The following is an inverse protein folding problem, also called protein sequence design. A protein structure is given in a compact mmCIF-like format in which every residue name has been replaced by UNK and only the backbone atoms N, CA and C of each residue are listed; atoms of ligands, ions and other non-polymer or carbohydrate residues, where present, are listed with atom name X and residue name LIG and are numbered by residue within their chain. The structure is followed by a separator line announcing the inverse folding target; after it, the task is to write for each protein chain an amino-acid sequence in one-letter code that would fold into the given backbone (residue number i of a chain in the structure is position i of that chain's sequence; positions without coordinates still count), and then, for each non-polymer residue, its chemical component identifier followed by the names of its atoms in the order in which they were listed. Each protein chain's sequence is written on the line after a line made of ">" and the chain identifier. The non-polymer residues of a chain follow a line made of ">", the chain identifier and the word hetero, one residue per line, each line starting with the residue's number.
data_IF_803640263267
#
_entry.id   IF_803640263267
#
_cell.length_a   1.000
_cell.length_b   1.000
_cell.length_c   1.000
_cell.angle_alpha   90.00
_cell.angle_beta   90.00
_cell.angle_gamma   90.00
#
_symmetry.space_group_name_H-M   'P 1'
#
loop_
_entity.id
_entity.type
_entity.pdbx_description
1 polymer ?
#
# COMPACT_ATOMS: atom_id res chain seq x y z
N UNK A 1 4.19 9.32 6.33
CA UNK A 1 2.75 10.17 6.48
C UNK A 1 1.33 10.11 6.48
N UNK A 2 0.23 10.90 6.95
CA UNK A 2 -1.00 10.16 6.66
C UNK A 2 -1.98 12.10 6.32
N UNK A 3 -2.81 11.65 6.37
CA UNK A 3 -3.69 13.28 6.35
C UNK A 3 -5.17 12.68 7.60
N UNK A 4 -5.58 14.15 8.32
CA UNK A 4 -6.58 13.82 8.69
C UNK A 4 -7.41 14.49 7.99
N UNK A 5 -9.16 13.97 8.67
CA UNK A 5 -10.08 14.79 7.60
C UNK A 5 -9.95 16.34 7.36
N UNK A 6 -9.87 17.42 7.96
CA UNK A 6 -9.07 18.49 7.65
C UNK A 6 -8.38 18.69 6.30
N UNK A 7 -7.54 17.65 6.26
CA UNK A 7 -6.59 18.11 5.28
C UNK A 7 -5.17 18.54 6.14
N UNK A 8 -5.05 18.57 6.90
CA UNK A 8 -3.72 18.56 7.88
C UNK A 8 -2.90 17.45 7.80
N UNK A 9 -1.60 17.45 7.51
CA UNK A 9 -0.09 16.77 7.19
C UNK A 9 0.32 15.89 8.28
N UNK A 10 0.92 14.95 8.53
CA UNK A 10 1.50 14.59 9.40
C UNK A 10 2.56 13.80 8.87
N UNK A 11 3.79 13.94 9.66
CA UNK A 11 4.75 13.65 8.70
C UNK A 11 5.88 12.50 9.91
N UNK A 12 6.43 11.20 9.79
CA UNK A 12 7.45 11.01 10.73
C UNK A 12 8.19 10.72 9.78
N UNK A 13 9.67 10.60 10.51
CA UNK A 13 10.86 10.55 9.88
C UNK A 13 11.82 10.10 11.37
N UNK A 14 12.91 10.27 10.79
CA UNK A 14 14.18 10.58 11.87
C UNK A 14 15.62 11.42 11.56
N UNK A 15 15.80 12.43 12.46
CA UNK A 15 16.78 13.34 11.91
C UNK A 15 18.29 13.14 12.88
N UNK A 16 19.07 13.36 11.79
CA UNK A 16 20.17 13.25 13.01
C UNK A 16 20.86 14.14 13.52
N UNK A 17 21.43 13.82 15.03
CA UNK A 17 21.71 14.55 15.89
C UNK A 17 23.31 14.64 16.07
N UNK A 18 24.09 15.53 15.79
CA UNK A 18 25.14 15.56 16.18
C UNK A 18 26.43 14.36 16.09
N UNK A 19 26.72 14.66 15.16
CA UNK A 19 28.38 13.43 15.01
C UNK A 19 27.64 12.27 13.90
N UNK A 20 26.84 12.43 13.31
CA UNK A 20 26.27 11.24 12.73
C UNK A 20 26.13 9.70 12.77
N UNK A 21 26.02 9.54 14.52
CA UNK A 21 25.73 8.38 15.11
C UNK A 21 24.55 8.30 15.57
N UNK A 22 23.49 8.85 16.08
CA UNK A 22 22.78 9.08 17.02
C UNK A 22 21.32 9.68 15.97
N UNK A 23 20.42 8.94 15.48
CA UNK A 23 18.75 9.28 15.10
C UNK A 23 17.78 9.54 15.65
N UNK A 24 17.04 10.28 16.16
CA UNK A 24 16.10 10.78 16.88
C UNK A 24 14.80 10.78 15.85
N UNK A 25 13.83 10.30 16.42
CA UNK A 25 12.34 10.15 15.62
C UNK A 25 11.60 11.43 15.40
N UNK A 26 11.68 12.16 14.39
CA UNK A 26 11.11 13.15 14.66
C UNK A 26 9.41 13.45 14.08
N UNK A 27 8.20 13.91 14.59
CA UNK A 27 6.92 14.27 13.74
C UNK A 27 7.02 15.60 13.59
N UNK A 28 6.49 15.49 12.68
CA UNK A 28 6.22 17.04 12.09
C UNK A 28 4.58 17.36 11.64
N UNK A 29 3.37 18.32 11.89
CA UNK A 29 1.96 18.70 11.76
C UNK A 29 2.31 19.72 10.59
N UNK A 30 1.72 19.83 9.23
CA UNK A 30 1.56 20.87 8.75
C UNK A 30 0.19 21.38 8.67
N UNK A 31 -0.65 22.26 8.49
CA UNK A 31 -1.90 22.88 8.29
C UNK A 31 -2.35 22.44 7.04
N UNK A 32 -3.48 22.11 6.07
CA UNK A 32 -3.63 22.04 4.98
C UNK A 32 -3.45 22.96 4.10
N UNK A 33 -2.78 24.60 4.45
CA UNK A 33 -2.18 25.58 3.64
C UNK A 33 -0.97 25.06 3.57
N UNK A 34 -0.40 23.55 4.21
CA UNK A 34 1.33 23.77 4.23
C UNK A 34 2.10 24.76 5.05
N UNK A 35 1.49 24.99 6.36
CA UNK A 35 2.04 25.72 7.46
C UNK A 35 2.34 24.99 8.27
N UNK A 36 3.83 24.30 8.74
CA UNK A 36 3.78 24.02 10.62
C UNK A 36 3.13 24.39 11.60
N UNK A 37 2.72 23.37 12.01
CA UNK A 37 2.11 23.83 13.22
C UNK A 37 2.73 23.40 14.36
N UNK A 38 3.64 22.45 14.50
CA UNK A 38 4.22 21.64 15.91
C UNK A 38 5.41 21.06 15.08
N UNK A 39 6.66 20.45 15.31
CA UNK A 39 7.53 19.63 15.43
C UNK A 39 8.00 18.73 16.83
N UNK A 40 7.97 17.61 17.01
CA UNK A 40 8.20 17.02 17.98
C UNK A 40 9.14 15.72 17.55
N UNK A 41 10.81 15.67 18.40
CA UNK A 41 11.54 14.70 18.46
C UNK A 41 11.63 13.81 19.97
N UNK A 42 11.30 12.72 19.84
CA UNK A 42 11.56 11.42 20.59
C UNK A 42 12.77 10.67 20.35
N UNK A 43 13.59 10.95 21.43
CA UNK A 43 14.98 10.31 21.52
C UNK A 43 14.87 9.42 22.94
N UNK A 44 15.65 7.93 22.59
CA UNK A 44 15.48 6.97 23.36
C UNK A 44 16.60 7.11 24.96
N UNK A 45 16.03 6.07 25.31
CA UNK A 45 16.97 6.44 26.72
C UNK A 45 18.25 5.68 26.60
N UNK A 46 18.66 5.49 25.28
CA UNK A 46 20.36 4.90 25.83
C UNK A 46 20.93 6.10 24.17
N UNK A 47 20.40 7.09 23.98
CA UNK A 47 20.97 7.84 23.07
C UNK A 47 21.58 7.43 21.73
N UNK A 48 20.71 6.14 21.72
CA UNK A 48 21.27 5.69 20.25
C UNK A 48 20.00 5.61 19.08
N UNK A 49 20.29 5.33 17.70
CA UNK A 49 19.54 4.99 16.06
C UNK A 49 17.61 4.95 17.13
N UNK A 50 17.11 5.91 17.01
CA UNK A 50 15.53 5.43 17.06
C UNK A 50 14.79 6.37 15.75
N UNK A 51 14.07 5.05 15.53
CA UNK A 51 13.93 5.01 13.76
C UNK A 51 12.03 4.81 13.84
N UNK A 52 11.42 5.55 12.93
CA UNK A 52 9.93 5.40 13.19
C UNK A 52 9.47 4.20 12.08
N UNK A 53 8.56 3.68 11.82
CA UNK A 53 8.23 2.86 10.69
C UNK A 53 6.69 2.64 10.40
N UNK A 54 5.89 3.50 11.37
CA UNK A 54 4.40 4.19 11.01
C UNK A 54 4.26 5.30 11.65
N UNK A 55 2.74 6.02 10.96
CA UNK A 55 2.16 6.63 11.88
C UNK A 55 0.31 7.08 11.09
N UNK A 56 -0.06 6.80 12.54
CA UNK A 56 -1.45 7.14 12.04
C UNK A 56 -2.30 8.54 12.93
N UNK A 57 -3.36 8.74 12.04
CA UNK A 57 -4.00 9.73 13.25
C UNK A 57 -5.46 9.37 13.36
N UNK A 58 -6.31 9.64 14.71
CA UNK A 58 -7.58 9.50 14.61
C UNK A 58 -8.50 10.70 14.50
N UNK A 59 -9.88 10.29 14.56
CA UNK A 59 -10.87 11.62 14.29
C UNK A 59 -10.26 12.59 14.84
N UNK A 60 -10.19 12.29 16.36
CA UNK A 60 -9.71 13.78 16.94
C UNK A 60 -8.71 14.64 17.01
N UNK A 61 -7.80 14.19 15.57
CA UNK A 61 -6.07 14.40 15.12
C UNK A 61 -4.93 14.14 16.27
N UNK A 62 -5.18 13.02 17.14
CA UNK A 62 -4.39 12.40 18.02
C UNK A 62 -3.91 12.07 17.12
N UNK A 63 -2.20 11.95 17.52
CA UNK A 63 -1.24 11.29 16.46
C UNK A 63 -0.44 10.16 17.12
N UNK A 64 -0.44 8.79 16.68
CA UNK A 64 0.02 7.67 17.12
C UNK A 64 1.41 7.44 16.19
N UNK A 65 2.50 7.29 16.59
CA UNK A 65 3.85 6.67 15.80
C UNK A 65 4.61 5.60 16.19
N UNK A 66 4.77 4.84 15.75
CA UNK A 66 5.32 3.56 16.32
C UNK A 66 6.54 3.68 15.55
N UNK A 67 7.77 2.79 16.01
CA UNK A 67 9.00 2.61 15.19
C UNK A 67 10.31 1.66 16.33
N UNK A 68 11.25 1.72 16.35
CA UNK A 68 12.28 0.80 16.63
C UNK A 68 13.31 2.25 17.89
N UNK A 69 13.32 1.77 18.75
CA UNK A 69 13.95 2.80 19.83
C UNK A 69 15.05 1.47 20.60
N UNK A 70 16.20 2.27 20.74
CA UNK A 70 17.45 1.41 21.58
C UNK A 70 17.20 1.54 22.83
N UNK A 71 17.32 0.82 23.68
CA UNK A 71 17.28 0.77 25.01
C UNK A 71 18.10 0.02 25.90
N UNK A 72 18.58 0.78 27.24
CA UNK A 72 19.96 0.49 28.13
C UNK A 72 19.37 -1.07 28.02
N UNK A 73 20.61 -1.69 27.79
CA UNK A 73 20.27 -3.20 28.22
C UNK A 73 19.66 -4.21 27.67
N UNK A 74 19.21 -3.65 26.81
CA UNK A 74 18.47 -4.72 25.06
C UNK A 74 19.06 -3.93 23.80
N UNK A 75 18.84 -4.54 22.94
CA UNK A 75 18.72 -3.84 21.51
C UNK A 75 17.49 -3.26 21.23
N UNK A 76 17.64 -3.13 19.89
CA UNK A 76 16.43 -2.72 19.85
C UNK A 76 14.57 -3.09 20.32
N UNK A 77 13.89 -1.79 20.72
CA UNK A 77 12.31 -2.52 21.37
C UNK A 77 11.34 -1.81 20.42
N UNK A 78 10.16 -1.60 20.30
CA UNK A 78 9.24 -1.31 19.85
C UNK A 78 9.07 -0.26 20.74
N UNK A 79 9.11 1.20 19.85
CA UNK A 79 8.22 2.38 20.37
C UNK A 79 7.20 2.71 20.13
N UNK A 80 5.98 3.19 20.72
CA UNK A 80 4.50 3.73 20.30
C UNK A 80 4.44 5.09 21.02
N UNK A 81 4.10 6.07 20.62
CA UNK A 81 4.03 7.36 20.99
C UNK A 81 2.96 7.88 20.85
N UNK A 82 2.33 8.31 21.74
CA UNK A 82 0.81 9.74 21.69
C UNK A 82 1.17 10.73 21.56
N UNK A 83 0.66 11.38 20.58
CA UNK A 83 0.74 13.48 20.92
C UNK A 83 -0.75 13.68 20.64
N UNK A 84 -1.28 14.44 21.55
CA UNK A 84 -2.84 14.83 20.97
C UNK A 84 -2.61 16.07 19.93
N UNK A 85 -4.06 16.27 19.26
CA UNK A 85 -3.58 17.18 18.34
C UNK A 85 -2.72 18.34 18.11
N UNK A 86 -2.83 19.52 19.60
CA UNK A 86 -1.58 20.19 19.73
C UNK A 86 -0.36 19.64 19.85
N UNK A 87 0.67 18.68 19.54
CA UNK A 87 1.70 18.39 19.76
C UNK A 87 1.76 17.75 21.03
N UNK A 88 1.09 17.61 21.99
CA UNK A 88 1.28 17.33 23.37
C UNK A 88 1.85 15.90 23.67
N UNK A 89 3.39 15.16 23.78
CA UNK A 89 3.19 13.80 24.15
C UNK A 89 2.69 13.75 25.35
N UNK A 90 1.63 12.33 24.98
CA UNK A 90 0.50 11.56 26.14
C UNK A 90 0.87 10.34 27.05
N UNK A 91 1.72 10.07 26.00
CA UNK A 91 2.09 9.07 26.45
C UNK A 91 3.53 8.22 25.21
N UNK A 92 3.83 7.20 26.25
CA UNK A 92 5.25 6.53 25.21
C UNK A 92 4.94 4.96 25.95
N UNK A 93 5.16 3.58 25.34
CA UNK A 93 5.23 2.74 25.61
C UNK A 93 6.17 2.07 24.33
N UNK A 94 6.95 0.83 25.24
CA UNK A 94 8.08 0.22 24.91
C UNK A 94 7.35 -1.38 24.75
N UNK A 95 7.79 -1.70 23.95
CA UNK A 95 7.58 -3.58 24.30
C UNK A 95 9.32 -4.08 24.05
N UNK A 96 9.17 -5.28 24.62
CA UNK A 96 10.89 -5.77 24.25
C UNK A 96 10.34 -7.34 24.48
N UNK A 97 10.49 -8.06 23.20
CA UNK A 97 9.98 -8.95 23.38
C UNK A 97 10.76 -10.58 24.20
N UNK A 98 10.90 -11.26 24.24
CA UNK A 98 10.95 -12.24 25.52
C UNK A 98 12.04 -13.09 26.01
N UNK A 99 12.91 -12.90 24.54
CA UNK A 99 14.36 -13.07 24.57
C UNK A 99 15.45 -11.51 24.63
N UNK A 100 14.74 -10.72 25.39
CA UNK A 100 15.52 -9.79 25.25
C UNK A 100 16.75 -8.99 24.00
N UNK A 101 16.29 -9.77 22.95
CA UNK A 101 17.08 -8.67 21.73
C UNK A 101 16.29 -8.03 21.18
N UNK A 102 16.56 -7.90 19.73
CA UNK A 102 15.98 -7.08 18.97
C UNK A 102 15.05 -7.45 17.99
N UNK A 103 14.03 -6.20 18.86
CA UNK A 103 12.68 -6.33 18.12
C UNK A 103 11.94 -4.90 17.38
N UNK A 104 11.58 -5.59 16.81
CA UNK A 104 11.15 -4.59 16.07
C UNK A 104 10.30 -4.14 15.17
N UNK A 105 9.12 -2.77 15.25
CA UNK A 105 7.86 -2.46 14.84
C UNK A 105 8.33 -2.13 13.49
N UNK A 106 6.85 -2.61 12.74
CA UNK A 106 6.81 -2.72 11.41
C UNK A 106 5.77 -1.91 10.75
N UNK A 107 4.88 -1.88 11.34
CA UNK A 107 3.50 -1.25 11.02
C UNK A 107 2.52 -0.80 12.34
N UNK A 108 1.77 0.46 12.22
CA UNK A 108 0.62 0.60 13.48
C UNK A 108 -0.70 0.81 11.98
N UNK A 109 -1.70 0.45 13.05
CA UNK A 109 -2.74 1.15 12.71
C UNK A 109 -4.12 0.95 13.32
N UNK A 110 -4.99 1.81 13.36
CA UNK A 110 -6.05 2.08 14.05
C UNK A 110 -7.58 1.26 13.76
N UNK A 111 -8.05 0.39 14.92
CA UNK A 111 -8.85 -0.36 14.67
C UNK A 111 -10.51 1.15 14.85
N UNK A 112 -11.57 0.02 14.40
CA UNK A 112 -12.92 1.44 14.61
C UNK A 112 -13.14 1.43 15.65
N UNK A 113 -12.79 1.39 16.92
CA UNK A 113 -12.67 1.77 18.16
C UNK A 113 -11.64 2.89 18.80
N UNK A 114 -10.97 3.10 18.12
CA UNK A 114 -10.07 3.26 17.76
C UNK A 114 -8.64 3.05 18.80
N UNK A 115 -8.92 1.75 19.03
CA UNK A 115 -7.79 1.76 19.75
C UNK A 115 -6.37 0.86 18.76
N UNK A 116 -4.93 1.37 19.23
CA UNK A 116 -3.95 1.55 18.65
C UNK A 116 -3.08 -0.12 18.33
N UNK A 117 -3.21 -0.72 17.40
CA UNK A 117 -2.60 -2.03 16.56
C UNK A 117 -1.28 -1.81 16.17
N UNK A 118 -0.17 -2.32 16.98
CA UNK A 118 1.15 -2.34 16.15
C UNK A 118 1.48 -3.83 16.20
N UNK A 119 2.22 -4.08 14.89
CA UNK A 119 2.72 -5.00 14.64
C UNK A 119 4.68 -5.03 13.99
N UNK A 120 5.24 -6.14 14.18
CA UNK A 120 6.67 -6.69 13.98
C UNK A 120 7.00 -7.88 14.14
N UNK A 121 8.49 -7.61 14.59
CA UNK A 121 9.33 -8.90 14.94
C UNK A 121 9.88 -9.09 15.76
N UNK A 122 10.30 -10.16 16.39
CA UNK A 122 11.81 -10.07 17.61
C UNK A 122 11.95 -11.65 18.00
N UNK A 123 12.92 -12.06 18.63
CA UNK A 123 13.51 -13.31 18.38
C UNK A 123 12.79 -13.67 19.74
N UNK A 124 12.26 -14.89 20.16
CA UNK A 124 11.93 -15.73 21.16
C UNK A 124 12.59 -16.55 21.96
N UNK A 125 12.33 -16.88 22.83
CA UNK A 125 12.92 -17.74 24.02
C UNK A 125 12.55 -18.93 23.63
N UNK A 126 14.09 -20.21 22.73
CA UNK A 126 13.97 -21.11 21.83
C UNK A 126 13.10 -21.15 21.35
N UNK A 127 12.91 -20.27 19.98
CA UNK A 127 12.35 -20.41 18.73
C UNK A 127 13.22 -18.84 18.42
N UNK A 128 13.12 -19.45 16.82
CA UNK A 128 13.47 -18.23 16.02
C UNK A 128 13.14 -16.83 16.16
N UNK A 129 13.03 -16.00 14.94
CA UNK A 129 12.41 -14.78 15.07
C UNK A 129 10.84 -15.08 14.99
N UNK A 130 9.97 -14.35 16.23
CA UNK A 130 8.38 -14.91 15.84
C UNK A 130 7.77 -13.26 15.81
N UNK A 131 6.45 -13.08 14.79
CA UNK A 131 5.63 -11.68 14.87
C UNK A 131 5.19 -11.83 16.24
N UNK A 132 5.51 -10.57 16.67
CA UNK A 132 4.33 -10.09 17.70
C UNK A 132 3.63 -8.50 17.37
N UNK A 133 2.24 -8.97 17.71
CA UNK A 133 1.32 -8.20 17.21
C UNK A 133 0.43 -7.30 19.28
N UNK A 134 0.36 -6.46 19.07
CA UNK A 134 0.15 -5.43 20.44
C UNK A 134 -1.35 -4.40 20.26
N UNK A 135 -1.88 -4.47 20.93
CA UNK A 135 -3.27 -3.72 20.72
C UNK A 135 -3.17 -2.86 22.25
N UNK A 136 -3.37 -1.68 22.05
CA UNK A 136 -3.43 -0.15 22.88
C UNK A 136 -4.50 -0.16 22.92
N UNK A 137 -5.32 0.50 24.15
CA UNK A 137 -6.52 1.72 24.18
C UNK A 137 -5.50 2.79 23.48
N UNK A 138 -6.87 3.71 23.39
CA UNK A 138 -6.18 5.27 22.79
C UNK A 138 -5.95 5.66 24.25
N UNK A 139 -6.13 5.37 25.39
CA UNK A 139 -5.55 5.61 26.73
C UNK A 139 -3.79 4.95 27.16
N UNK A 140 -3.59 4.21 26.39
CA UNK A 140 -2.03 3.59 26.44
C UNK A 140 -1.86 2.40 27.32
N UNK A 141 -3.49 1.88 27.33
CA UNK A 141 -3.29 0.82 28.32
C UNK A 141 -3.37 -0.54 27.27
N UNK A 142 -2.15 -1.50 27.64
CA UNK A 142 -2.45 -2.43 26.64
C UNK A 142 -3.69 -3.71 26.63
N UNK A 143 -3.75 -3.92 25.54
CA UNK A 143 -5.45 -4.84 25.18
C UNK A 143 -5.13 -6.43 25.67
N UNK A 144 -4.14 -6.51 24.63
CA UNK A 144 -3.55 -7.84 24.64
C UNK A 144 -2.14 -8.04 23.75
N UNK A 145 -1.17 -8.92 24.17
CA UNK A 145 -0.10 -8.91 23.45
C UNK A 145 -0.39 -10.40 22.94
N UNK A 146 0.55 -10.62 21.35
CA UNK A 146 0.03 -11.87 20.81
C UNK A 146 1.49 -12.38 19.84
N UNK A 147 2.21 -13.48 20.48
CA UNK A 147 3.04 -13.66 19.73
C UNK A 147 2.49 -14.96 18.79
N UNK A 148 2.92 -14.99 17.33
CA UNK A 148 2.89 -15.91 16.43
C UNK A 148 4.44 -16.59 16.04
N UNK A 149 4.49 -17.72 16.77
CA UNK A 149 5.66 -18.72 16.46
C UNK A 149 5.12 -20.30 15.61
N UNK A 150 5.88 -20.02 14.45
CA UNK A 150 5.56 -21.61 14.12
C UNK A 150 6.33 -22.23 14.45
N UNK A 151 6.41 -23.79 14.21
CA UNK A 151 7.31 -24.94 14.89
C UNK A 151 8.55 -24.48 15.23
N UNK A 152 9.30 -24.75 15.95
CA UNK A 152 10.93 -25.18 15.96
C UNK A 152 11.42 -23.83 16.08
N UNK A 153 12.70 -23.25 15.43
CA UNK A 153 13.02 -22.65 15.42
C UNK A 153 13.25 -22.07 14.53
N UNK A 154 12.16 -21.65 13.50
CA UNK A 154 11.99 -20.69 12.24
C UNK A 154 11.97 -19.60 12.78
N UNK A 155 11.82 -18.90 11.64
CA UNK A 155 11.63 -17.57 11.61
C UNK A 155 10.34 -16.45 10.81
N UNK A 156 9.65 -15.88 11.67
CA UNK A 156 8.48 -15.19 11.09
C UNK A 156 8.77 -14.05 10.97
N UNK A 157 8.45 -13.21 9.84
CA UNK A 157 8.47 -11.66 9.98
C UNK A 157 7.48 -10.78 9.48
N UNK A 158 7.00 -9.70 10.32
CA UNK A 158 6.08 -8.88 9.85
C UNK A 158 6.48 -8.01 8.86
N UNK A 159 5.39 -7.68 8.05
CA UNK A 159 5.61 -6.51 7.54
C UNK A 159 4.68 -5.45 7.36
N UNK A 160 3.52 -5.58 7.26
CA UNK A 160 2.07 -4.98 7.39
C UNK A 160 1.28 -4.79 8.01
N UNK A 161 0.51 -4.18 8.76
CA UNK A 161 -0.87 -4.59 9.72
C UNK A 161 -1.90 -3.92 9.08
N UNK A 162 -3.26 -4.34 8.95
CA UNK A 162 -4.25 -3.65 8.59
C UNK A 162 -5.35 -3.92 9.73
N UNK A 163 -6.75 -3.19 9.76
CA UNK A 163 -7.47 -3.60 10.34
C UNK A 163 -9.06 -3.54 9.85
N UNK A 164 -10.18 -3.98 9.99
CA UNK A 164 -11.01 -4.22 9.15
C UNK A 164 -12.56 -3.15 10.63
N UNK A 165 -13.40 -2.79 9.39
CA UNK A 165 -14.58 -2.35 10.09
C UNK A 165 -15.06 -3.06 11.32
N UNK A 166 -14.58 -4.59 11.26
CA UNK A 166 -15.13 -5.30 12.67
C UNK A 166 -14.36 -5.16 14.18
N UNK A 167 -13.34 -4.57 13.99
CA UNK A 167 -12.08 -4.59 14.56
C UNK A 167 -11.19 -5.61 14.66
N UNK A 168 -11.39 -6.67 13.59
CA UNK A 168 -10.43 -7.72 13.31
C UNK A 168 -8.94 -6.84 12.73
N UNK A 169 -7.96 -7.36 12.91
CA UNK A 169 -6.24 -7.56 12.82
C UNK A 169 -5.85 -8.34 11.99
N UNK A 170 -4.83 -7.65 10.72
CA UNK A 170 -4.92 -8.71 10.17
C UNK A 170 -2.91 -8.64 9.72
N UNK A 171 -2.28 -9.16 9.67
CA UNK A 171 -1.05 -8.90 10.03
C UNK A 171 -0.73 -9.82 8.73
N UNK A 172 0.55 -9.32 7.87
CA UNK A 172 0.99 -10.15 6.85
C UNK A 172 2.64 -9.93 6.51
N UNK A 173 3.60 -10.92 6.28
CA UNK A 173 4.95 -10.93 6.22
C UNK A 173 5.38 -12.32 5.55
N UNK A 174 6.53 -12.78 5.70
CA UNK A 174 6.87 -14.00 5.50
C UNK A 174 7.04 -15.10 6.83
N UNK A 175 6.90 -16.31 6.68
CA UNK A 175 7.16 -17.67 7.70
C UNK A 175 7.80 -18.54 6.75
N UNK A 176 8.64 -19.54 8.21
CA UNK A 176 9.29 -20.43 7.15
C UNK A 176 8.23 -21.28 7.22
N UNK A 177 8.68 -22.10 6.12
CA UNK A 177 8.23 -23.54 5.91
C UNK A 177 8.99 -24.14 5.27
N UNK A 178 9.10 -25.68 5.29
CA UNK A 178 10.15 -26.26 4.82
C UNK A 178 11.70 -26.51 4.44
N UNK A 179 12.53 -24.92 5.05
CA UNK A 179 13.49 -24.48 4.99
C UNK A 179 13.11 -22.88 3.88
N UNK A 180 11.85 -22.77 3.40
CA UNK A 180 11.66 -21.85 2.45
C UNK A 180 11.08 -20.53 3.81
N UNK A 181 10.67 -19.38 3.12
CA UNK A 181 9.82 -18.22 3.11
C UNK A 181 8.76 -18.37 2.57
N UNK A 182 7.78 -18.46 3.07
CA UNK A 182 6.15 -18.25 2.05
C UNK A 182 5.43 -16.69 3.09
N UNK A 183 4.95 -16.23 1.86
CA UNK A 183 3.62 -15.36 2.56
C UNK A 183 3.03 -16.01 3.70
N UNK A 184 2.75 -15.18 5.10
CA UNK A 184 2.32 -15.37 5.93
C UNK A 184 0.95 -14.31 6.33
N UNK A 185 -0.15 -14.74 6.47
CA UNK A 185 -1.16 -13.77 6.33
C UNK A 185 -2.37 -14.23 7.92
N UNK A 186 -2.07 -13.68 8.81
CA UNK A 186 -2.75 -13.84 10.30
C UNK A 186 -3.89 -12.80 10.18
N UNK A 187 -4.79 -13.46 10.74
CA UNK A 187 -5.92 -12.41 11.61
C UNK A 187 -6.10 -12.74 12.86
N UNK A 188 -6.50 -11.87 13.31
CA UNK A 188 -6.74 -11.54 14.78
C UNK A 188 -8.40 -11.02 15.04
N UNK A 189 -9.14 -11.61 16.00
CA UNK A 189 -10.20 -10.94 16.44
C UNK A 189 -9.91 -9.81 17.32
N UNK A 190 -10.93 -8.96 17.75
CA UNK A 190 -10.48 -8.04 18.27
C UNK A 190 -10.49 -8.13 19.44
N UNK A 191 -10.40 -9.46 20.08
CA UNK A 191 -10.36 -10.11 21.00
C UNK A 191 -8.61 -10.22 21.19
N UNK A 192 -7.94 -10.75 20.04
CA UNK A 192 -6.86 -10.77 19.79
C UNK A 192 -6.70 -12.47 19.95
N UNK A 193 -7.92 -13.06 19.75
CA UNK A 193 -7.55 -14.90 19.45
C UNK A 193 -7.45 -14.77 17.93
N UNK A 194 -6.40 -15.76 17.53
CA UNK A 194 -6.29 -16.04 16.10
C UNK A 194 -7.15 -16.57 15.86
N UNK A 195 -8.12 -16.25 14.61
CA UNK A 195 -8.95 -16.51 13.54
C UNK A 195 -8.86 -17.51 12.92
N UNK A 196 -7.81 -17.30 12.37
CA UNK A 196 -7.01 -18.25 10.61
C UNK A 196 -5.80 -17.55 11.05
N UNK A 197 -4.51 -18.64 10.44
CA UNK A 197 -3.30 -18.16 9.37
C UNK A 197 -3.21 -18.75 8.05
N UNK A 198 -2.70 -18.49 7.23
CA UNK A 198 -2.88 -18.64 5.85
C UNK A 198 -1.36 -18.40 5.40
N UNK A 199 -1.07 -19.40 4.69
CA UNK A 199 0.23 -19.29 3.95
C UNK A 199 0.20 -19.27 2.30
N UNK A 200 0.73 -18.50 1.51
CA UNK A 200 0.55 -18.91 -0.04
C UNK A 200 2.67 -18.91 0.12
N UNK A 201 2.30 -20.24 -0.94
CA UNK A 201 3.44 -20.55 -1.29
C UNK A 201 3.50 -20.00 -3.26
N UNK A 202 4.27 -19.88 -3.82
CA UNK A 202 4.40 -19.65 -4.97
C UNK A 202 4.43 -20.87 -5.86
N UNK A 203 4.15 -21.14 -7.13
CA UNK A 203 4.63 -22.04 -8.19
C UNK A 203 5.72 -22.93 -7.83
N UNK A 204 7.12 -22.56 -7.83
CA UNK A 204 8.14 -22.96 -7.25
C UNK A 204 8.30 -22.60 -6.06
N UNK A 205 8.98 -23.86 -5.22
CA UNK A 205 9.27 -24.26 -4.07
C UNK A 205 10.29 -23.25 -3.30
N UNK A 206 10.53 -21.99 -3.69
CA UNK A 206 11.41 -21.21 -3.49
C UNK A 206 10.91 -20.23 -2.41
N UNK A 207 11.49 -19.15 -2.11
CA UNK A 207 11.18 -17.98 -1.33
C UNK A 207 10.37 -16.93 -1.83
N UNK A 208 9.27 -16.73 -1.00
CA UNK A 208 8.39 -15.43 -1.17
C UNK A 208 7.65 -14.63 0.08
N UNK A 209 8.02 -13.50 -0.46
CA UNK A 209 7.92 -12.49 0.66
C UNK A 209 6.53 -11.37 0.39
N UNK A 210 5.44 -11.77 1.51
CA UNK A 210 4.64 -10.98 1.95
C UNK A 210 4.76 -9.28 2.11
N UNK A 211 4.68 -8.08 1.58
CA UNK A 211 5.12 -7.20 1.83
C UNK A 211 4.19 -5.98 2.50
N UNK A 212 3.12 -6.42 1.35
CA UNK A 212 2.16 -5.41 1.26
C UNK A 212 0.63 -5.83 1.71
N UNK A 213 -0.67 -5.02 2.63
CA UNK A 213 -1.71 -5.60 2.63
C UNK A 213 -2.95 -4.21 2.58
N UNK A 214 -3.93 -4.53 2.13
CA UNK A 214 -5.19 -3.84 1.99
C UNK A 214 -6.49 -4.33 2.69
N UNK A 215 -6.86 -3.36 3.33
CA UNK A 215 -7.79 -4.57 4.42
C UNK A 215 -9.21 -3.39 3.55
N UNK A 216 -10.16 -4.07 2.79
CA UNK A 216 -11.57 -3.00 1.94
C UNK A 216 -12.57 -3.37 2.80
N UNK A 217 -13.04 -4.45 3.39
CA UNK A 217 -13.85 -5.06 4.52
C UNK A 217 -13.14 -6.52 5.43
N UNK A 218 -14.18 -6.78 5.56
CA UNK A 218 -14.02 -8.36 6.49
C UNK A 218 -13.44 -9.37 4.98
N UNK A 219 -14.18 -8.82 4.06
CA UNK A 219 -14.49 -10.22 3.62
C UNK A 219 -13.26 -9.95 2.23
N UNK A 220 -13.16 -8.91 2.16
CA UNK A 220 -12.00 -8.36 1.04
C UNK A 220 -10.56 -7.65 1.56
N UNK A 221 -10.07 -9.14 1.64
CA UNK A 221 -8.09 -8.85 2.04
C UNK A 221 -7.31 -9.20 1.23
N UNK A 222 -6.63 -7.95 0.70
CA UNK A 222 -5.11 -8.18 -0.28
C UNK A 222 -4.00 -8.31 0.41
N UNK A 223 -3.46 -9.18 -0.06
CA UNK A 223 -2.08 -9.15 0.32
C UNK A 223 -1.02 -9.31 -1.21
N UNK A 224 -0.13 -8.38 -1.04
CA UNK A 224 0.80 -8.79 -2.21
C UNK A 224 2.34 -8.24 -1.53
N UNK A 225 2.74 -8.78 -2.65
CA UNK A 225 4.73 -9.46 -2.68
C UNK A 225 4.99 -9.67 -3.82
N UNK A 226 6.21 -10.48 -3.29
CA UNK A 226 7.44 -11.06 -4.30
C UNK A 226 7.26 -12.44 -3.84
N UNK A 227 7.42 -13.46 -5.39
CA UNK A 227 7.05 -14.78 -5.15
C UNK A 227 7.99 -15.22 -7.04
N UNK A 228 8.68 -15.86 -6.12
CA UNK A 228 9.64 -17.22 -7.04
C UNK A 228 8.73 -18.00 -8.30
N UNK A 229 8.68 -17.64 -9.36
CA UNK A 229 8.11 -18.45 -10.24
C UNK A 229 8.91 -20.39 -11.06
N UNK A 230 8.47 -20.66 -11.46
CA UNK A 230 9.00 -21.44 -11.99
C UNK A 230 8.94 -21.43 -13.65
N UNK A 231 10.96 -21.20 -13.35
CA UNK A 231 11.56 -20.76 -14.41
C UNK A 231 11.31 -18.95 -14.53
N UNK A 232 11.14 -18.34 -13.62
CA UNK A 232 10.89 -16.87 -13.51
C UNK A 232 11.68 -16.50 -11.99
N UNK A 233 12.26 -14.93 -12.09
CA UNK A 233 12.47 -14.55 -10.86
C UNK A 233 11.59 -14.20 -9.85
N UNK A 234 11.90 -13.12 -8.82
CA UNK A 234 11.00 -12.76 -8.50
C UNK A 234 9.68 -12.01 -9.22
N UNK A 235 8.46 -12.24 -8.91
CA UNK A 235 7.29 -11.89 -9.60
C UNK A 235 6.76 -10.95 -8.45
N UNK A 236 5.63 -10.09 -8.74
CA UNK A 236 4.77 -9.61 -8.41
C UNK A 236 3.88 -10.83 -7.69
N UNK A 237 2.90 -10.89 -6.81
CA UNK A 237 2.08 -11.96 -6.56
C UNK A 237 1.43 -11.08 -5.84
N UNK A 238 -0.30 -11.30 -5.55
CA UNK A 238 -1.03 -10.74 -5.44
C UNK A 238 -1.97 -11.74 -4.48
N UNK A 239 -2.42 -12.06 -3.75
CA UNK A 239 -3.66 -12.93 -3.13
C UNK A 239 -4.97 -12.24 -2.19
N UNK A 240 -6.12 -12.70 -2.68
CA UNK A 240 -6.96 -12.54 -2.04
C UNK A 240 -7.52 -13.12 -1.31
N UNK A 241 -7.80 -12.70 -0.04
CA UNK A 241 -8.53 -13.87 1.23
C UNK A 241 -9.83 -13.42 1.58
N UNK A 242 -10.84 -14.23 1.72
CA UNK A 242 -12.42 -13.61 2.52
C UNK A 242 -12.09 -13.59 3.93
N UNK A 243 -13.26 -13.42 4.38
CA UNK A 243 -13.11 -13.34 6.17
C UNK A 243 -13.07 -14.74 6.84
N UNK A 244 -13.27 -15.86 6.26
CA UNK A 244 -12.61 -17.14 7.15
C UNK A 244 -10.90 -17.65 6.45
N UNK A 245 -10.42 -16.47 5.79
CA UNK A 245 -9.23 -16.89 5.03
C UNK A 245 -9.49 -18.14 3.70
N UNK A 246 -9.75 -18.02 3.19
CA UNK A 246 -10.48 -18.80 1.76
C UNK A 246 -10.13 -18.11 0.99
N UNK A 247 -8.76 -18.41 0.26
CA UNK A 247 -8.37 -17.54 -0.80
C UNK A 247 -9.52 -17.54 -2.10
N UNK A 248 -9.66 -16.20 -2.37
CA UNK A 248 -10.68 -16.30 -3.62
C UNK A 248 -9.89 -16.36 -4.79
N UNK A 249 -8.60 -15.81 -5.10
CA UNK A 249 -7.67 -15.34 -5.92
C UNK A 249 -6.90 -15.40 -5.76
N UNK A 250 -5.46 -16.04 -6.90
CA UNK A 250 -4.40 -15.65 -6.92
C UNK A 250 -3.78 -15.43 -8.28
N UNK A 251 -3.19 -14.04 -8.34
CA UNK A 251 -2.52 -12.98 -9.52
C UNK A 251 -0.82 -12.92 -9.16
N UNK A 252 -0.07 -13.98 -10.23
CA UNK A 252 0.86 -13.12 -10.77
C UNK A 252 1.48 -12.17 -11.84
N UNK A 253 2.53 -11.05 -11.44
CA UNK A 253 2.67 -10.00 -12.88
C UNK A 253 3.85 -10.50 -12.93
N UNK A 254 4.43 -10.58 -13.82
CA UNK A 254 5.89 -11.08 -14.51
C UNK A 254 5.90 -10.27 -15.74
N UNK A 255 6.97 -9.01 -15.13
CA UNK A 255 7.61 -7.94 -16.09
C UNK A 255 7.66 -8.41 -17.57
N UNK A 256 7.31 -7.42 -18.26
CA UNK A 256 8.10 -7.33 -20.41
C UNK A 256 9.53 -7.60 -20.23
N UNK A 257 10.58 -7.92 -19.35
CA UNK A 257 12.11 -8.29 -19.52
C UNK A 257 11.98 -9.32 -20.01
N UNK A 258 10.54 -10.29 -18.83
CA UNK A 258 11.33 -12.04 -19.15
C UNK A 258 12.16 -12.32 -18.69
N UNK A 259 12.06 -13.81 -17.84
CA UNK A 259 13.33 -14.14 -17.44
C UNK A 259 14.30 -14.55 -18.47
N UNK A 260 15.62 -13.76 -17.99
CA UNK A 260 17.09 -13.87 -18.94
C UNK A 260 17.74 -15.09 -18.27
N UNK A 261 16.93 -16.48 -17.96
CA UNK A 261 17.02 -17.72 -17.50
C UNK A 261 17.94 -18.56 -18.30
N UNK A 262 18.64 -17.81 -19.61
CA UNK A 262 19.17 -18.30 -20.74
C UNK A 262 20.77 -18.40 -20.58
N UNK A 263 21.18 -17.96 -19.20
CA UNK A 263 22.63 -18.18 -19.06
C UNK A 263 23.20 -18.82 -17.44
N UNK A 264 22.30 -19.25 -17.41
CA UNK A 264 22.74 -20.29 -15.98
C UNK A 264 23.69 -19.52 -14.25
N UNK A 265 23.85 -18.16 -14.66
CA UNK A 265 24.47 -17.83 -13.25
C UNK A 265 23.99 -16.17 -12.86
N UNK A 266 22.75 -16.26 -13.11
CA UNK A 266 22.25 -14.59 -12.36
C UNK A 266 21.02 -14.55 -11.70
N UNK A 267 20.60 -15.15 -10.67
CA UNK A 267 19.28 -14.99 -9.56
C UNK A 267 19.51 -13.24 -8.79
N UNK A 268 18.65 -12.57 -9.68
CA UNK A 268 18.93 -11.15 -8.92
C UNK A 268 18.77 -10.09 -9.95
N UNK A 269 18.51 -10.34 -10.74
CA UNK A 269 18.34 -9.02 -11.79
C UNK A 269 17.85 -8.33 -12.25
N UNK A 270 16.47 -9.75 -12.03
CA UNK A 270 15.08 -9.51 -13.13
C UNK A 270 14.10 -9.15 -12.29
N UNK A 271 14.09 -8.87 -11.05
CA UNK A 271 13.07 -8.97 -10.27
C UNK A 271 11.82 -7.37 -10.36
N UNK A 272 10.56 -8.36 -10.20
CA UNK A 272 9.44 -7.35 -10.11
C UNK A 272 9.05 -6.81 -8.80
N UNK A 273 8.96 -5.78 -8.40
CA UNK A 273 8.34 -5.37 -6.83
C UNK A 273 7.10 -4.69 -7.21
N UNK A 274 6.47 -5.06 -5.85
CA UNK A 274 5.48 -3.98 -5.47
C UNK A 274 5.81 -3.60 -3.96
N UNK A 275 5.74 -1.75 -4.01
CA UNK A 275 6.00 -1.24 -3.13
C UNK A 275 4.73 -0.27 -2.65
N UNK A 276 4.06 -0.17 -2.92
CA UNK A 276 2.39 0.02 -2.80
C UNK A 276 1.23 -0.58 -3.05
N UNK A 277 -0.18 -0.15 -2.09
CA UNK A 277 -1.01 -0.75 -2.49
C UNK A 277 -1.97 0.30 -2.23
N UNK A 278 -3.20 0.65 -2.42
CA UNK A 278 -4.59 1.20 -2.53
C UNK A 278 -5.37 1.12 -2.56
N UNK A 279 -6.46 1.03 -2.39
CA UNK A 279 -8.53 0.62 -2.86
C UNK A 279 -8.74 1.45 -2.79
N UNK A 280 -10.47 1.46 -3.62
CA UNK A 280 -10.90 2.95 -4.34
C UNK A 280 -11.88 2.10 -3.41
N UNK A 281 -13.52 2.88 -3.63
CA UNK A 281 -14.39 2.96 -2.68
C UNK A 281 -15.65 1.41 -3.61
N UNK A 282 -14.73 0.86 -4.93
CA UNK A 282 -15.23 -0.22 -5.43
C UNK A 282 -14.62 -1.56 -4.91
N UNK A 283 -13.52 -1.69 -4.39
CA UNK A 283 -12.73 -2.65 -4.17
C UNK A 283 -11.69 -2.48 -5.04
N UNK A 284 -11.57 -2.08 -5.72
CA UNK A 284 -10.56 -2.26 -6.70
C UNK A 284 -9.60 -2.35 -6.30
N UNK A 285 -7.94 -2.75 -6.65
CA UNK A 285 -7.06 -2.58 -5.95
C UNK A 285 -5.99 -2.07 -6.94
N UNK A 286 -5.28 -1.20 -6.39
CA UNK A 286 -4.28 -0.29 -7.32
C UNK A 286 -2.81 -1.10 -6.60
N UNK A 287 -1.95 -1.24 -7.40
CA UNK A 287 -0.41 -1.49 -7.08
C UNK A 287 0.29 -0.67 -8.05
N UNK A 288 1.12 -0.36 -7.15
CA UNK A 288 2.88 0.27 -7.39
C UNK A 288 3.67 -0.17 -7.25
N UNK A 289 4.95 -0.28 -8.10
CA UNK A 289 6.15 -1.11 -7.78
C UNK A 289 7.34 -0.45 -8.78
N UNK A 290 8.36 -1.56 -9.09
CA UNK A 290 9.14 -1.66 -10.42
C UNK A 290 8.75 -3.06 -11.19
N UNK A 291 9.10 -2.72 -12.90
CA UNK A 291 8.80 -4.06 -13.29
C UNK A 291 10.37 -3.69 -13.95
N UNK A 292 11.19 -4.89 -14.13
CA UNK A 292 11.94 -5.30 -14.65
C UNK A 292 11.64 -5.24 -16.04
N UNK A 293 13.11 -4.56 -17.64
CA UNK A 293 12.63 -4.19 -18.63
C UNK A 293 14.54 -4.77 -19.42
N UNK A 294 14.48 -5.34 -20.25
CA UNK A 294 15.99 -6.05 -20.47
C UNK A 294 16.42 -4.49 -20.54
N UNK A 295 15.86 -3.37 -21.28
CA UNK A 295 16.68 -2.05 -22.11
C UNK A 295 16.67 -1.07 -21.04
N UNK A 296 15.93 -0.77 -20.09
CA UNK A 296 15.61 0.38 -19.54
C UNK A 296 15.68 -0.28 -18.38
N UNK A 297 16.36 -1.44 -17.08
CA UNK A 297 16.06 -2.14 -16.15
C UNK A 297 14.91 -1.85 -15.57
N UNK A 298 14.84 -1.42 -14.43
CA UNK A 298 13.55 -1.33 -14.02
C UNK A 298 12.79 0.16 -13.80
N UNK A 299 11.20 0.11 -14.32
CA UNK A 299 10.93 0.95 -14.59
C UNK A 299 9.80 0.93 -14.00
N UNK A 300 9.09 2.24 -13.21
CA UNK A 300 7.80 2.67 -12.92
C UNK A 300 6.73 1.59 -13.54
N UNK A 301 6.24 1.12 -12.31
CA UNK A 301 4.47 -0.04 -12.66
C UNK A 301 3.35 0.29 -11.81
N UNK A 302 2.53 0.39 -12.46
CA UNK A 302 1.06 0.70 -11.64
C UNK A 302 0.32 -0.23 -12.38
N UNK A 303 -0.48 -0.72 -11.71
CA UNK A 303 -1.47 -1.65 -12.53
C UNK A 303 -2.72 -1.43 -11.39
N UNK A 304 -3.65 -1.69 -12.08
CA UNK A 304 -5.03 -2.01 -11.90
C UNK A 304 -5.69 -3.46 -11.63
N UNK A 305 -6.20 -3.43 -10.90
CA UNK A 305 -7.05 -5.05 -10.67
C UNK A 305 -8.44 -4.52 -10.17
N UNK A 306 -9.73 -5.18 -10.49
CA UNK A 306 -11.16 -5.28 -10.07
C UNK A 306 -11.24 -6.29 -8.68
N UNK A 307 -11.81 -6.08 -8.39
CA UNK A 307 -12.13 -6.99 -7.13
C UNK A 307 -12.49 -9.23 -7.28
N UNK A 308 -12.39 -9.20 -8.69
CA UNK A 308 -12.42 -10.73 -9.12
C UNK A 308 -11.11 -10.65 -9.44
N UNK A 309 -9.96 -10.29 -9.34
CA UNK A 309 -8.90 -10.78 -9.49
C UNK A 309 -8.28 -10.37 -11.39
N UNK A 310 -9.09 -9.83 -12.29
CA UNK A 310 -8.86 -9.25 -13.17
C UNK A 310 -8.45 -7.83 -13.62
N UNK A 311 -7.09 -8.12 -14.48
CA UNK A 311 -6.48 -6.85 -14.13
C UNK A 311 -7.20 -5.83 -15.66
N UNK A 312 -7.40 -4.53 -15.20
CA UNK A 312 -8.24 -3.96 -15.75
C UNK A 312 -7.35 -2.93 -16.65
N UNK A 313 -5.67 -2.41 -16.30
CA UNK A 313 -5.02 -1.46 -16.57
C UNK A 313 -3.30 -1.71 -15.98
N UNK A 314 -2.48 -1.60 -16.71
CA UNK A 314 -1.17 -1.64 -15.97
C UNK A 314 -0.30 -0.11 -17.18
N UNK A 315 0.05 0.57 -16.60
CA UNK A 315 0.69 1.61 -16.86
C UNK A 315 2.64 1.25 -16.32
N UNK A 316 3.49 1.80 -17.11
CA UNK A 316 5.03 2.22 -17.15
C UNK A 316 4.87 3.54 -17.34
N UNK A 317 6.42 3.84 -16.55
CA UNK A 317 6.97 4.97 -16.86
C UNK A 317 8.29 4.93 -16.62
N UNK A 318 9.30 5.47 -17.76
CA UNK A 318 10.55 5.29 -18.44
C UNK A 318 11.32 6.64 -17.83
N UNK A 319 11.89 6.82 -17.46
CA UNK A 319 12.46 8.23 -17.04
C UNK A 319 12.81 8.63 -18.14
N UNK A 320 13.90 9.79 -18.40
CA UNK A 320 14.36 10.55 -19.59
C UNK A 320 15.72 9.79 -20.46
N UNK A 321 15.98 8.98 -19.02
CA UNK A 321 17.31 7.95 -19.47
C UNK A 321 16.50 6.89 -18.94
N UNK A 322 16.99 5.69 -19.68
CA UNK A 322 16.93 4.23 -19.28
C UNK A 322 17.82 3.33 -18.57
N UNK A 323 17.22 3.86 -17.06
CA UNK A 323 18.32 3.61 -15.78
C UNK A 323 17.01 3.44 -15.10
N UNK A 324 17.06 2.76 -13.39
CA UNK A 324 16.78 2.34 -12.87
C UNK A 324 15.16 3.77 -12.17
N UNK A 325 13.95 3.15 -12.31
CA UNK A 325 12.94 4.00 -11.90
C UNK A 325 11.93 3.14 -10.84
N UNK A 326 11.60 3.81 -10.12
CA UNK A 326 10.21 2.82 -9.44
C UNK A 326 9.09 3.54 -8.51
N UNK A 327 8.37 3.10 -8.51
CA UNK A 327 7.13 4.11 -7.86
C UNK A 327 7.19 3.35 -5.95
N UNK A 328 7.18 4.09 -5.41
CA UNK A 328 6.94 3.93 -3.99
C UNK A 328 6.30 3.56 -3.42
N UNK A 329 5.05 4.79 -3.47
CA UNK A 329 3.70 4.72 -2.73
C UNK A 329 2.78 5.56 -3.41
N UNK A 330 1.21 4.69 -3.76
CA UNK A 330 0.28 5.06 -4.23
C UNK A 330 -0.93 5.65 -3.73
N UNK A 331 -1.62 6.67 -4.00
CA UNK A 331 -2.33 6.88 -2.95
C UNK A 331 -3.80 7.60 -3.72
N UNK A 332 -5.17 7.41 -3.56
CA UNK A 332 -6.23 7.96 -4.51
C UNK A 332 -7.04 9.21 -3.44
N UNK A 333 -6.97 10.06 -4.93
CA UNK A 333 -8.11 11.05 -4.15
C UNK A 333 -9.73 10.38 -3.99
N UNK A 334 -10.12 11.72 -3.64
CA UNK A 334 -12.37 11.31 -3.52
C UNK A 334 -12.72 11.16 -4.84
N UNK A 335 -11.81 11.65 -5.79
CA UNK A 335 -12.32 11.87 -7.41
C UNK A 335 -11.90 10.51 -8.25
N UNK A 336 -11.67 9.27 -7.31
CA UNK A 336 -10.46 8.45 -8.33
C UNK A 336 -9.27 8.70 -8.56
N UNK A 337 -8.60 9.62 -8.97
CA UNK A 337 -7.32 10.15 -9.20
C UNK A 337 -6.45 9.37 -8.83
N UNK A 338 -5.91 9.01 -9.23
CA UNK A 338 -4.32 7.84 -8.85
C UNK A 338 -2.97 8.94 -8.37
N UNK A 339 -2.43 8.71 -7.45
CA UNK A 339 -1.14 9.57 -7.21
C UNK A 339 0.17 8.71 -6.86
N UNK A 340 0.58 8.56 -7.75
CA UNK A 340 1.99 7.45 -7.80
C UNK A 340 3.41 8.07 -7.39
N UNK A 341 3.97 8.29 -6.47
CA UNK A 341 5.25 9.01 -6.09
C UNK A 341 6.48 7.84 -6.03
N UNK A 342 7.74 8.55 -6.01
CA UNK A 342 9.25 7.37 -6.20
C UNK A 342 10.23 8.00 -6.27
N UNK A 343 10.82 7.39 -7.90
CA UNK A 343 12.01 7.97 -8.10
C UNK A 343 12.42 7.78 -9.56
N UNK A 344 13.14 8.63 -10.09
CA UNK A 344 13.38 8.49 -11.28
C UNK A 344 15.28 8.93 -11.66
N UNK A 345 15.58 7.89 -12.55
CA UNK A 345 17.07 8.70 -12.57
C UNK A 345 17.11 9.67 -14.02
N UNK A 346 17.88 11.07 -13.46
CA UNK A 346 18.15 11.83 -15.08
C UNK A 346 19.53 11.91 -15.20
N UNK A 347 20.16 10.82 -14.85
CA UNK A 347 21.71 11.07 -15.41
C UNK A 347 22.16 9.85 -15.13
N UNK A 348 23.51 9.57 -15.57
CA UNK A 348 23.95 8.35 -15.62
C UNK A 348 24.53 8.09 -14.71
N UNK A 349 25.10 9.01 -13.22
CA UNK A 349 25.67 9.39 -12.00
C UNK A 349 24.97 8.84 -10.61
N UNK A 350 23.94 8.20 -11.08
CA UNK A 350 22.97 7.59 -9.96
C UNK A 350 22.61 8.76 -8.88
N UNK A 351 22.24 9.33 -10.05
CA UNK A 351 21.49 10.55 -9.14
C UNK A 351 19.85 10.69 -9.43
N UNK A 352 19.03 10.40 -8.07
CA UNK A 352 18.11 10.16 -8.63
C UNK A 352 17.11 11.44 -7.99
N UNK A 353 15.91 11.61 -8.02
CA UNK A 353 15.20 12.98 -8.37
C UNK A 353 13.57 12.00 -8.04
N UNK A 354 13.14 12.90 -7.12
CA UNK A 354 11.53 12.50 -6.12
C UNK A 354 10.58 12.50 -7.81
N UNK A 355 9.73 12.04 -8.22
CA UNK A 355 9.13 12.04 -9.44
C UNK A 355 7.48 11.69 -8.82
N UNK A 356 6.48 12.09 -9.21
CA UNK A 356 4.92 12.07 -8.59
C UNK A 356 4.69 12.01 -10.03
N UNK A 357 3.76 11.15 -10.19
CA UNK A 357 2.23 10.73 -11.68
C UNK A 357 1.20 10.74 -10.64
N UNK A 358 0.53 11.61 -11.62
CA UNK A 358 -1.26 11.50 -11.68
C UNK A 358 -1.48 10.84 -12.71
N UNK A 359 -2.53 9.38 -12.85
CA UNK A 359 -3.53 9.18 -13.44
C UNK A 359 -4.62 9.69 -13.39
N UNK A 360 -4.96 10.19 -14.31
CA UNK A 360 -6.75 10.29 -14.33
C UNK A 360 -7.50 9.25 -14.29
N UNK A 361 -8.16 8.92 -13.67
CA UNK A 361 -9.29 7.91 -13.90
C UNK A 361 -10.49 8.51 -14.84
N UNK A 362 -10.34 8.18 -16.01
CA UNK A 362 -11.69 8.83 -16.70
C UNK A 362 -12.81 8.13 -15.65
N UNK A 363 -13.65 8.81 -15.74
CA UNK A 363 -15.10 8.53 -14.99
C UNK A 363 -15.86 7.58 -15.72
N UNK A 364 -15.72 6.29 -15.67
CA UNK A 364 -16.66 5.34 -16.14
C UNK A 364 -17.10 4.93 -17.02
N UNK A 365 -16.27 4.95 -18.44
CA UNK A 365 -16.57 4.77 -19.76
C UNK A 365 -16.90 3.11 -19.54
N UNK A 366 -18.11 2.65 -19.54
CA UNK A 366 -18.49 1.19 -19.52
C UNK A 366 -18.95 0.67 -20.82
N UNK A 367 -18.73 -0.14 -21.60
CA UNK A 367 -18.83 -0.83 -23.05
C UNK A 367 -20.12 -1.31 -22.21
N UNK A 368 -21.47 -1.22 -23.26
CA UNK A 368 -22.58 -1.41 -22.84
C UNK A 368 -22.91 -2.65 -23.61
N UNK A 369 -22.74 -2.25 -24.78
CA UNK A 369 -22.83 -3.61 -26.24
C UNK A 369 -21.97 -3.58 -27.17
N UNK A 370 -21.36 -4.82 -27.16
CA UNK A 370 -20.12 -4.77 -27.97
C UNK A 370 -20.65 -5.00 -29.81
N UNK A 371 -22.46 -4.70 -29.83
CA UNK A 371 -22.53 -4.97 -31.20
C UNK A 371 -22.48 -3.72 -31.67
N UNK A 372 -22.03 -3.96 -33.08
CA UNK A 372 -21.52 -2.68 -33.85
C UNK A 372 -23.18 -1.82 -34.32
N UNK A 373 -23.04 -0.80 -33.95
CA UNK A 373 -24.22 0.28 -34.27
C UNK A 373 -23.99 0.55 -34.89
N UNK A 374 -25.02 1.01 -35.98
CA UNK A 374 -25.45 1.64 -37.53
C UNK A 374 -24.58 2.76 -37.99
N UNK A 375 -24.75 3.50 -36.86
CA UNK A 375 -24.25 4.80 -36.99
C UNK A 375 -24.01 5.74 -35.45
N UNK A 376 -22.85 6.65 -35.69
CA UNK A 376 -22.70 7.48 -34.70
C UNK A 376 -24.34 8.17 -33.24
N UNK A 377 -24.19 7.84 -32.48
CA UNK A 377 -25.48 8.82 -31.37
C UNK A 377 -24.17 9.10 -30.67
N UNK A 378 -25.14 10.49 -30.06
CA UNK A 378 -24.87 10.55 -28.16
C UNK A 378 -26.29 10.54 -27.43
N UNK A 379 -27.13 9.90 -26.62
CA UNK A 379 -28.14 9.97 -26.14
C UNK A 379 -28.17 11.68 -25.23
N UNK A 380 -29.59 12.07 -24.94
CA UNK A 380 -29.38 13.12 -23.59
C UNK A 380 -28.80 11.96 -21.86
N UNK A 381 -28.41 12.92 -21.37
CA UNK A 381 -27.85 12.51 -20.30
C UNK A 381 -29.15 11.86 -19.37
N UNK A 382 -28.80 10.99 -18.77
CA UNK A 382 -30.28 10.48 -17.76
C UNK A 382 -29.54 9.88 -16.29
N UNK A 383 -30.20 10.32 -14.86
CA UNK A 383 -31.32 11.21 -15.13
C UNK A 383 -31.01 12.79 -15.62
N UNK A 384 -32.17 13.29 -16.02
CA UNK A 384 -32.34 14.90 -16.41
C UNK A 384 -33.18 15.74 -16.33
N UNK A 385 -33.35 16.87 -14.75
CA UNK A 385 -32.14 17.22 -14.46
C UNK A 385 -31.49 15.89 -13.29
N UNK A 386 -30.25 16.30 -13.32
CA UNK A 386 -29.45 15.30 -12.59
C UNK A 386 -28.97 16.46 -11.18
N UNK A 387 -28.68 15.05 -10.01
CA UNK A 387 -27.89 15.65 -8.91
C UNK A 387 -26.89 14.54 -8.21
N UNK A 388 -25.73 14.71 -8.05
CA UNK A 388 -24.87 15.18 -8.86
C UNK A 388 -24.33 14.51 -10.12
N UNK A 389 -25.04 13.37 -10.18
CA UNK A 389 -24.17 12.09 -11.34
C UNK A 389 -25.26 12.05 -12.12
N UNK A 390 -24.77 12.29 -13.05
CA UNK A 390 -25.93 11.52 -14.33
C UNK A 390 -24.97 10.96 -15.56
N UNK A 391 -25.93 9.80 -16.86
CA UNK A 391 -25.01 9.47 -17.25
C UNK A 391 -25.15 9.46 -18.93
N UNK A 392 -24.42 9.51 -19.44
CA UNK A 392 -24.03 9.95 -20.68
C UNK A 392 -23.95 8.53 -22.04
N UNK A 393 -24.97 8.36 -22.81
CA UNK A 393 -24.80 7.16 -23.72
C UNK A 393 -23.99 7.44 -24.84
N UNK A 394 -23.34 7.09 -25.34
CA UNK A 394 -22.87 7.13 -27.05
C UNK A 394 -22.43 5.73 -27.59
N UNK A 395 -22.66 5.80 -28.95
CA UNK A 395 -22.38 4.66 -30.03
C UNK A 395 -21.50 5.03 -30.99
N UNK A 396 -20.73 4.33 -31.01
CA UNK A 396 -19.43 4.37 -32.04
C UNK A 396 -19.12 3.01 -33.40
N UNK A 397 -19.80 3.22 -34.41
CA UNK A 397 -19.58 2.39 -35.40
C UNK A 397 -18.41 1.39 -36.10
N UNK A 398 -17.23 2.87 -36.01
CA UNK A 398 -15.78 2.25 -36.23
C UNK A 398 -14.80 2.54 -35.06
N UNK A 399 -14.09 1.52 -34.88
CA UNK A 399 -12.80 1.72 -33.81
C UNK A 399 -12.00 3.45 -34.02
N UNK A 400 -12.24 3.67 -33.25
CA UNK A 400 -11.05 4.93 -33.46
C UNK A 400 -10.90 6.30 -31.93
N UNK A 401 -10.67 7.07 -32.60
CA UNK A 401 -10.18 8.33 -31.43
C UNK A 401 -11.53 8.71 -31.29
N UNK A 402 -11.83 8.75 -29.72
CA UNK A 402 -13.34 9.58 -29.26
C UNK A 402 -12.91 10.68 -28.06
N UNK A 403 -13.70 11.68 -27.99
CA UNK A 403 -13.49 12.52 -27.50
C UNK A 403 -14.84 13.21 -27.23
N UNK A 404 -15.26 12.79 -25.42
CA UNK A 404 -16.28 13.52 -24.66
C UNK A 404 -15.94 14.11 -24.09
N UNK A 405 -16.35 15.87 -24.33
CA UNK A 405 -16.61 16.60 -23.45
C UNK A 405 -17.71 17.31 -22.90
N UNK A 406 -17.46 17.87 -21.70
CA UNK A 406 -18.65 18.48 -21.62
C UNK A 406 -18.38 20.09 -20.95
N UNK A 407 -19.41 21.55 -21.86
CA UNK A 407 -19.28 22.23 -22.14
C UNK A 407 -19.81 22.97 -20.90
N UNK A 408 -19.85 24.16 -20.23
CA UNK A 408 -21.10 25.12 -19.73
C UNK A 408 -21.75 25.99 -21.00
N UNK A 409 -22.36 26.93 -20.47
CA UNK A 409 -23.67 27.06 -21.11
C UNK A 409 -22.87 28.50 -21.75
N UNK A 410 -21.84 29.15 -21.84
CA UNK A 410 -20.91 29.80 -22.20
C UNK A 410 -19.57 29.18 -23.20
N UNK A 411 -20.40 28.06 -23.16
CA UNK A 411 -18.87 27.10 -24.37
C UNK A 411 -17.73 26.61 -23.82
N UNK A 412 -17.36 27.05 -22.56
CA UNK A 412 -16.41 26.60 -22.06
C UNK A 412 -16.08 24.99 -21.45
N UNK A 413 -15.02 24.41 -21.99
CA UNK A 413 -15.00 22.94 -21.28
C UNK A 413 -14.72 23.16 -20.19
N UNK A 414 -15.87 22.45 -19.38
CA UNK A 414 -15.92 22.45 -17.62
C UNK A 414 -15.12 20.34 -17.74
N UNK A 415 -15.20 19.23 -18.40
CA UNK A 415 -14.83 18.32 -18.23
C UNK A 415 -14.69 17.61 -19.15
N UNK A 416 -13.50 16.76 -19.85
CA UNK A 416 -13.01 16.08 -20.74
C UNK A 416 -13.76 14.38 -20.46
N UNK A 417 -14.27 13.76 -21.08
CA UNK A 417 -15.15 12.26 -19.76
C UNK A 417 -14.61 11.58 -20.82
N UNK A 418 -14.21 11.62 -22.20
CA UNK A 418 -13.76 10.53 -22.93
C UNK A 418 -12.11 11.36 -23.88
N UNK A 419 -11.34 10.90 -23.93
CA UNK A 419 -10.49 11.11 -24.44
C UNK A 419 -9.30 9.75 -25.01
N UNK A 420 -9.63 8.43 -25.62
CA UNK A 420 -9.42 7.42 -26.16
C UNK A 420 -9.43 6.69 -27.15
N UNK A 421 -8.67 6.17 -27.55
CA UNK A 421 -9.33 5.25 -28.80
C UNK A 421 -10.08 3.71 -27.99
N UNK A 422 -11.74 4.06 -28.88
CA UNK A 422 -12.60 2.92 -28.96
C UNK A 422 -13.03 1.81 -29.59
N UNK A 423 -12.91 0.54 -29.39
CA UNK A 423 -13.81 -0.18 -30.33
C UNK A 423 -15.15 -0.14 -31.16
N UNK A 424 -15.18 -0.21 -32.10
CA UNK A 424 -16.75 0.27 -32.16
C UNK A 424 -17.46 -0.30 -30.84
N UNK A 425 -18.52 0.09 -30.75
CA UNK A 425 -19.70 -0.32 -29.42
C UNK A 425 -20.80 0.73 -29.22
N UNK A 426 -21.16 0.32 -28.20
CA UNK A 426 -22.27 1.37 -27.69
C UNK A 426 -21.50 1.61 -26.15
N UNK A 427 -21.43 2.50 -25.74
CA UNK A 427 -20.60 3.15 -24.34
C UNK A 427 -21.48 4.17 -23.87
N UNK A 428 -21.26 4.26 -22.23
CA UNK A 428 -22.30 5.25 -21.05
C UNK A 428 -21.20 5.58 -20.24
N UNK A 429 -20.99 6.89 -20.41
CA UNK A 429 -20.26 7.61 -19.56
C UNK A 429 -20.86 8.41 -18.08
N UNK A 430 -20.03 8.46 -16.63
CA UNK A 430 -21.12 8.51 -15.86
C UNK A 430 -20.37 9.87 -15.65
N UNK A 431 -20.78 11.24 -15.26
CA UNK A 431 -21.05 12.37 -15.54
C UNK A 431 -21.13 12.88 -13.80
N UNK A 432 -20.11 13.15 -13.14
CA UNK A 432 -20.63 13.97 -11.32
C UNK A 432 -20.12 15.42 -11.57
N UNK A 433 -21.42 16.55 -11.49
CA UNK A 433 -21.25 17.86 -11.54
C UNK A 433 -21.24 18.52 -10.09
N UNK A 434 -20.50 17.33 -9.07
CA UNK A 434 -20.30 17.85 -8.01
C UNK A 434 -19.14 18.96 -7.86
N UNK A 435 -18.30 18.94 -8.76
CA UNK A 435 -16.57 19.20 -8.80
C UNK A 435 -16.70 21.00 -9.35
#
# INVERSE_FOLDING_TARGET
>A
MVLDAAGNVYITGYSLISGFVNTDIVTIKYNNSGVQQWVKTYNGTAGNEDRPTGIVVDQAGNVYVTGNTNSTGSSDDYVTIKYSSSGTEEWVKKYNGTANGSDKAMGIVLDNSGNICVSGYGPGTGTGIDIATIKYSPAGTELWVKRYTASGTNNELARKIGADNNGNIYVTGSGTVANNMDFLTIKYTGTGDTAWTRKYDGPDADTDFGYHIAVFDSNNIYVSGTSYGSGTSEDIATVKYNSAGVRQWAVRYDGPGGDGYNNGNVRGLQEDFVNGLALDSDGNLYLTGTAYFNESRHDYLTIKYDPTGKQKWIQFYDGQISNEDGGNSIVLDNSGNIYVTGYSSFSSSNDYDCITIKYSQTIGISNISSEIPPSYSLSQNYPNPFNPVTNIKFAIPTSGFVKLVVFDMMGREVETLVNDNLAAGTYKADWNASK
#
